data_IF_082627154846
#
_entry.id   IF_082627154846
#
_cell.length_a   1.000
_cell.length_b   1.000
_cell.length_c   1.000
_cell.angle_alpha   90.00
_cell.angle_beta   90.00
_cell.angle_gamma   90.00
#
_symmetry.space_group_name_H-M   'P 1'
#
loop_
_entity.id
_entity.type
_entity.pdbx_description
1 polymer ?
#
# COMPACT_ATOMS: atom_id res chain seq x y z
N UNK A 1 2.31 19.33 -13.22
CA UNK A 1 2.02 18.92 -12.17
C UNK A 1 1.59 19.68 -11.00
N UNK A 2 2.00 21.26 -10.53
CA UNK A 2 1.99 22.10 -9.76
C UNK A 2 0.36 22.81 -9.92
N UNK A 3 -0.59 22.65 -9.91
CA UNK A 3 -2.08 23.31 -10.14
C UNK A 3 -3.32 22.68 -9.72
N UNK A 4 -3.32 21.47 -8.52
CA UNK A 4 -4.35 21.23 -8.35
C UNK A 4 -4.11 21.21 -6.50
N UNK A 5 -4.70 21.12 -5.38
CA UNK A 5 -4.51 21.44 -4.21
C UNK A 5 -3.91 20.16 -3.95
N UNK A 6 -3.69 19.03 -4.14
CA UNK A 6 -2.59 18.06 -3.94
C UNK A 6 -1.65 18.75 -2.92
N UNK A 7 -1.53 17.73 -1.70
CA UNK A 7 -0.53 18.12 -1.40
C UNK A 7 1.13 18.04 -2.01
N UNK A 8 1.97 18.02 -1.30
CA UNK A 8 3.71 17.70 -1.24
C UNK A 8 3.86 16.19 -1.63
N UNK A 9 4.19 16.02 -2.73
CA UNK A 9 4.65 14.98 -3.55
C UNK A 9 6.16 14.06 -3.24
N UNK A 10 5.95 12.95 -2.13
CA UNK A 10 7.42 12.35 -1.74
C UNK A 10 6.89 11.15 -2.60
N UNK A 11 8.65 10.84 -2.86
CA UNK A 11 8.68 9.55 -4.26
C UNK A 11 9.94 8.70 -3.30
N UNK A 12 9.56 7.61 -3.44
CA UNK A 12 10.85 6.67 -2.85
C UNK A 12 10.52 5.24 -3.80
N UNK A 13 12.13 4.92 -4.14
CA UNK A 13 12.01 3.94 -5.05
C UNK A 13 13.48 3.19 -5.10
N UNK A 14 13.51 1.92 -5.48
CA UNK A 14 14.66 1.02 -4.82
C UNK A 14 15.59 1.72 -5.10
N UNK A 15 16.04 2.29 -6.37
CA UNK A 15 17.04 2.96 -6.05
C UNK A 15 17.73 3.97 -5.68
N UNK A 16 16.89 4.43 -4.26
CA UNK A 16 17.31 5.27 -3.69
C UNK A 16 18.03 5.19 -2.57
N UNK A 17 19.40 5.99 -1.96
CA UNK A 17 20.08 5.40 -0.74
C UNK A 17 19.64 5.23 0.25
N UNK A 18 20.10 4.44 1.22
CA UNK A 18 19.54 4.14 2.29
C UNK A 18 18.76 5.85 3.32
N UNK A 19 19.95 6.95 2.69
CA UNK A 19 19.72 7.78 3.48
C UNK A 19 18.47 8.74 2.89
N UNK A 20 18.25 8.47 1.57
CA UNK A 20 17.10 9.16 1.02
C UNK A 20 16.03 8.57 1.55
N UNK A 21 16.07 7.00 1.56
CA UNK A 21 14.58 6.35 2.01
C UNK A 21 14.34 6.39 3.59
N UNK A 22 15.17 6.95 4.55
CA UNK A 22 15.23 7.47 6.05
C UNK A 22 14.48 8.92 5.79
N UNK A 23 15.54 9.73 4.81
CA UNK A 23 14.70 11.21 4.78
C UNK A 23 13.31 11.34 4.73
N UNK A 24 12.93 10.60 3.97
CA UNK A 24 11.64 10.27 2.62
C UNK A 24 10.56 10.00 3.78
N UNK A 25 11.20 9.10 4.67
CA UNK A 25 10.52 7.95 5.45
C UNK A 25 9.80 9.07 6.75
N UNK A 26 10.84 9.67 7.44
CA UNK A 26 10.77 10.35 8.69
C UNK A 26 9.76 11.71 8.38
N UNK A 27 10.13 12.52 6.74
CA UNK A 27 9.39 13.28 6.87
C UNK A 27 8.17 13.00 6.68
N UNK A 28 7.30 11.65 5.80
CA UNK A 28 6.43 10.95 5.83
C UNK A 28 5.32 10.54 7.16
N UNK A 29 6.35 10.94 8.29
CA UNK A 29 6.04 10.21 9.56
C UNK A 29 5.78 11.70 10.45
N UNK A 30 6.26 12.74 9.93
CA UNK A 30 6.30 13.76 10.99
C UNK A 30 5.70 14.86 10.41
N UNK A 31 5.23 15.26 9.03
CA UNK A 31 4.96 16.30 7.99
C UNK A 31 3.13 16.17 7.90
N UNK A 32 2.32 16.60 7.99
CA UNK A 32 1.06 16.71 7.07
C UNK A 32 0.41 17.38 5.79
N UNK A 33 -0.31 16.36 5.02
CA UNK A 33 -0.68 16.79 3.78
C UNK A 33 0.40 16.41 2.66
N UNK A 34 0.99 15.12 2.91
CA UNK A 34 1.85 14.61 1.71
C UNK A 34 1.26 13.49 1.13
N UNK A 35 1.92 13.20 -0.09
CA UNK A 35 1.36 11.90 -0.56
C UNK A 35 2.47 11.50 -0.90
N UNK A 36 2.84 10.24 -0.62
CA UNK A 36 3.69 9.25 -1.13
C UNK A 36 3.80 8.31 -2.33
N UNK A 37 4.42 8.20 -3.08
CA UNK A 37 4.55 7.10 -4.77
C UNK A 37 5.63 6.40 -4.10
N UNK A 38 5.29 5.42 -4.00
CA UNK A 38 6.11 4.08 -3.84
C UNK A 38 6.66 2.99 -4.80
N UNK A 39 7.14 2.63 -5.23
CA UNK A 39 7.63 1.19 -5.49
C UNK A 39 7.84 -0.19 -4.63
N UNK A 40 7.58 -1.26 -5.03
CA UNK A 40 7.30 -2.38 -3.88
C UNK A 40 8.60 -2.11 -2.94
N UNK A 41 10.08 -2.48 -3.88
CA UNK A 41 11.25 -2.11 -3.67
C UNK A 41 11.56 -1.48 -2.63
N UNK A 42 10.51 -0.01 -2.59
CA UNK A 42 11.22 1.42 -1.95
C UNK A 42 10.51 0.89 -0.56
N UNK A 43 9.52 0.10 -0.60
CA UNK A 43 8.26 -0.03 0.51
C UNK A 43 8.17 -1.04 1.45
N UNK A 44 8.81 -2.03 1.32
CA UNK A 44 9.52 -2.98 2.19
C UNK A 44 9.93 -2.15 3.28
N UNK A 45 9.35 -3.00 4.65
CA UNK A 45 9.75 -2.62 6.10
C UNK A 45 9.28 -0.76 6.67
N UNK A 46 8.71 -0.49 5.71
CA UNK A 46 8.19 0.71 6.11
C UNK A 46 7.25 0.78 7.28
N UNK A 47 6.33 1.42 8.11
CA UNK A 47 5.22 1.51 9.08
C UNK A 47 4.54 2.74 9.10
N UNK A 48 3.69 2.70 7.98
CA UNK A 48 3.20 3.97 7.34
C UNK A 48 1.76 4.38 8.41
N UNK A 49 1.12 3.25 8.96
CA UNK A 49 0.13 3.18 9.53
C UNK A 49 -0.29 4.19 10.42
N UNK A 50 0.86 4.88 11.31
CA UNK A 50 0.65 6.24 12.14
C UNK A 50 0.49 7.48 11.51
N UNK A 51 0.40 7.35 10.03
CA UNK A 51 0.17 8.88 9.81
C UNK A 51 -0.94 8.52 8.20
N UNK A 52 -1.08 7.44 7.88
CA UNK A 52 -1.37 6.88 6.71
C UNK A 52 -2.41 6.15 6.88
N UNK A 53 -3.67 6.42 6.41
CA UNK A 53 -4.94 5.41 6.27
C UNK A 53 -5.57 5.26 5.17
N UNK A 54 -5.05 5.90 4.15
CA UNK A 54 -5.19 5.81 2.42
C UNK A 54 -4.23 4.93 1.87
N UNK A 55 -4.21 3.90 1.06
CA UNK A 55 -3.62 3.18 0.02
C UNK A 55 -4.64 2.99 -1.20
N UNK A 56 -3.36 3.59 -2.01
CA UNK A 56 -4.15 3.30 -3.78
C UNK A 56 -3.17 2.23 -4.22
N UNK A 57 -3.04 1.02 -4.54
CA UNK A 57 -2.55 0.42 -5.59
C UNK A 57 -2.63 0.48 -7.15
N UNK A 58 -1.55 1.00 -7.49
CA UNK A 58 -1.30 1.42 -8.86
C UNK A 58 -1.04 0.06 -10.14
N UNK A 59 -0.12 -0.85 -9.29
CA UNK A 59 -0.31 -2.45 -9.91
C UNK A 59 -0.83 -3.50 -9.11
N UNK A 60 -0.81 -4.69 -9.45
CA UNK A 60 -1.83 -6.14 -9.12
C UNK A 60 -0.45 -6.70 -8.91
N UNK A 61 -0.10 -7.12 -7.70
CA UNK A 61 0.81 -8.04 -7.68
C UNK A 61 0.04 -9.71 -8.51
N UNK A 62 0.53 -10.62 -8.68
CA UNK A 62 0.37 -11.86 -8.73
C UNK A 62 0.32 -13.04 -7.41
N UNK A 63 0.61 -12.66 -6.49
CA UNK A 63 0.77 -13.37 -4.92
C UNK A 63 -0.50 -12.53 -4.20
N UNK A 64 -1.39 -13.07 -3.59
CA UNK A 64 -2.07 -12.37 -2.86
C UNK A 64 -1.38 -12.12 -1.48
N UNK A 65 -0.46 -12.92 -0.80
CA UNK A 65 -0.37 -12.72 0.05
C UNK A 65 0.61 -11.40 0.15
N UNK A 66 1.41 -10.91 -1.50
CA UNK A 66 2.63 -9.38 -1.42
C UNK A 66 0.86 -8.41 -1.14
N UNK A 67 -0.11 -8.32 -2.00
CA UNK A 67 -1.04 -7.53 -1.69
C UNK A 67 -1.40 -7.28 -0.13
N UNK A 68 -2.00 -8.54 0.65
CA UNK A 68 -2.11 -8.65 1.95
C UNK A 68 -1.00 -7.51 3.26
N UNK A 69 0.20 -7.93 2.58
CA UNK A 69 1.42 -7.63 2.88
C UNK A 69 1.94 -6.10 2.61
N UNK A 70 1.09 -5.35 1.58
CA UNK A 70 1.12 -3.80 1.36
C UNK A 70 0.13 -3.25 2.03
N UNK A 71 -1.17 -3.82 1.68
CA UNK A 71 -2.41 -3.65 3.01
C UNK A 71 -2.07 -3.36 4.40
N UNK A 72 -1.03 -4.52 5.04
CA UNK A 72 -0.83 -4.16 6.63
C UNK A 72 0.37 -3.34 6.45
N UNK A 73 0.74 -2.48 5.23
CA UNK A 73 1.87 -1.29 6.08
C UNK A 73 1.36 0.04 6.64
N UNK A 74 -0.67 -0.09 6.33
CA UNK A 74 -1.34 0.78 6.69
C UNK A 74 -2.24 0.28 7.49
N UNK A 75 -2.35 -1.08 7.34
CA UNK A 75 -4.04 -1.83 8.21
C UNK A 75 -2.70 -2.37 9.27
N UNK A 76 -2.76 -1.58 10.32
CA UNK A 76 -1.90 -2.42 11.60
C UNK A 76 -2.21 -2.12 12.84
N UNK A 77 -1.97 -2.91 13.85
CA UNK A 77 -2.06 -2.27 15.23
C UNK A 77 -1.51 -1.15 15.89
N UNK A 78 -2.94 -0.21 16.33
CA UNK A 78 -2.29 0.88 16.63
C UNK A 78 -2.81 2.08 15.65
N UNK A 79 -2.97 1.51 14.25
CA UNK A 79 -4.06 2.53 14.11
C UNK A 79 -5.39 2.89 14.43
N UNK A 80 -5.29 4.11 14.17
CA UNK A 80 -6.28 5.46 15.07
C UNK A 80 -7.66 5.20 14.20
N UNK A 81 -7.77 5.01 12.68
CA UNK A 81 -7.94 5.56 11.42
C UNK A 81 -8.89 3.70 10.69
N UNK A 82 -9.93 4.21 10.24
CA UNK A 82 -10.06 3.13 9.91
C UNK A 82 -9.52 2.86 7.78
N UNK A 83 -8.77 1.97 7.70
CA UNK A 83 -8.04 2.21 6.28
C UNK A 83 -8.91 1.54 4.87
N UNK A 84 -8.29 3.21 4.38
CA UNK A 84 -9.39 2.62 2.93
C UNK A 84 -8.06 2.44 1.92
N UNK A 85 -8.20 1.28 1.93
CA UNK A 85 -7.35 0.43 0.36
C UNK A 85 -8.41 0.74 -1.07
N UNK A 86 -7.76 0.65 -1.54
CA UNK A 86 -8.09 1.30 -3.79
C UNK A 86 -7.26 -0.19 -4.33
N UNK A 87 -7.78 -0.53 -5.23
CA UNK A 87 -6.89 -0.87 -6.05
C UNK A 87 -7.69 -0.32 -7.81
N UNK A 88 -6.22 0.59 -8.53
CA UNK A 88 -6.96 1.22 -9.50
C UNK A 88 -6.67 -0.14 -10.68
N UNK A 89 -7.49 -0.32 -11.18
CA UNK A 89 -7.23 -1.33 -12.66
C UNK A 89 -8.36 -0.87 -14.05
N UNK A 90 -7.86 -1.46 -15.09
CA UNK A 90 -8.31 -0.90 -15.96
C UNK A 90 -9.90 -2.17 -16.34
N UNK A 91 -10.99 -1.76 -16.28
CA UNK A 91 -12.03 -2.39 -16.67
C UNK A 91 -12.26 -3.13 -17.72
N UNK A 92 -12.77 -4.27 -17.85
CA UNK A 92 -13.09 -5.49 -19.36
C UNK A 92 -11.71 -5.59 -19.50
N UNK A 93 -10.42 -5.17 -19.21
CA UNK A 93 -9.15 -5.98 -19.31
C UNK A 93 -8.61 -7.18 -18.74
N UNK A 94 -7.55 -7.56 -18.77
CA UNK A 94 -6.91 -8.83 -18.30
C UNK A 94 -6.50 -8.05 -16.76
N UNK A 95 -6.47 -6.80 -16.59
CA UNK A 95 -6.24 -6.66 -14.93
C UNK A 95 -7.36 -7.04 -13.67
N UNK A 96 -8.83 -6.55 -14.53
CA UNK A 96 -9.34 -7.33 -13.84
C UNK A 96 -10.01 -8.60 -13.99
N UNK A 97 -9.42 -9.08 -14.25
CA UNK A 97 -9.36 -11.05 -14.51
C UNK A 97 -8.20 -11.41 -13.19
N UNK A 98 -7.39 -10.37 -13.03
CA UNK A 98 -6.33 -11.11 -12.08
C UNK A 98 -6.17 -10.20 -10.98
N UNK A 99 -7.24 -8.93 -10.47
CA UNK A 99 -7.78 -8.88 -9.18
C UNK A 99 -8.80 -9.72 -8.78
N UNK A 100 -10.06 -9.78 -9.40
CA UNK A 100 -11.15 -11.02 -9.01
C UNK A 100 -10.56 -12.27 -8.69
N UNK A 101 -9.36 -12.93 -9.73
CA UNK A 101 -8.72 -14.29 -9.42
C UNK A 101 -7.48 -13.90 -7.80
N UNK A 102 -6.90 -12.95 -7.68
CA UNK A 102 -6.28 -12.55 -6.10
C UNK A 102 -7.66 -12.53 -5.09
N UNK A 103 -8.49 -11.87 -5.45
CA UNK A 103 -9.62 -11.61 -4.17
C UNK A 103 -10.29 -12.83 -3.96
N UNK A 104 -10.43 -13.95 -4.82
CA UNK A 104 -11.08 -15.37 -5.06
C UNK A 104 -9.81 -16.19 -4.52
N UNK A 105 -8.63 -16.10 -4.42
CA UNK A 105 -7.60 -16.74 -3.89
C UNK A 105 -7.78 -16.48 -2.53
N UNK A 106 -7.67 -15.27 -2.25
CA UNK A 106 -7.49 -14.60 -0.46
C UNK A 106 -8.69 -15.02 0.39
N UNK A 107 -9.95 -14.96 -0.53
CA UNK A 107 -11.23 -15.46 0.24
C UNK A 107 -10.82 -16.85 0.37
N UNK A 108 -10.37 -17.57 -0.15
CA UNK A 108 -10.07 -18.85 0.10
C UNK A 108 -9.43 -19.77 0.73
N UNK A 109 -8.38 -18.37 1.25
CA UNK A 109 -7.22 -18.75 2.14
C UNK A 109 -7.71 -18.41 3.07
N UNK A 110 -8.85 -17.55 3.40
CA UNK A 110 -9.20 -16.74 4.80
C UNK A 110 -10.26 -17.97 5.44
N UNK A 111 -10.88 -18.34 4.27
CA UNK A 111 -11.95 -19.66 4.80
C UNK A 111 -11.28 -21.11 5.58
N UNK A 112 -9.86 -21.09 5.03
CA UNK A 112 -9.40 -22.25 5.95
C UNK A 112 -8.93 -22.06 7.08
N UNK A 113 -8.78 -20.41 7.11
CA UNK A 113 -8.39 -20.38 8.76
C UNK A 113 -9.84 -20.98 9.79
N UNK A 114 -9.25 -21.76 10.39
CA UNK A 114 -10.09 -22.13 11.34
C UNK A 114 -9.63 -22.17 12.65
N UNK A 115 -10.10 -22.48 13.34
CA UNK A 115 -9.53 -22.48 14.83
C UNK A 115 -8.80 -23.70 15.12
N UNK A 116 -7.45 -23.48 15.89
CA UNK A 116 -6.76 -24.79 16.46
C UNK A 116 -6.79 -24.42 17.63
N UNK A 117 -6.96 -25.54 18.28
CA UNK A 117 -7.62 -25.67 19.50
C UNK A 117 -5.96 -25.57 20.31
#
# INVERSE_FOLDING_TARGET
LRSTGVGTVLTLSGDDSEAVRRQVTDQFRTQDGLVLVSTDAAAEGLNLHQRCHHLIHLELPWNPNRLEQRNGRIDRYGQTENPIVRYLFLRGTFEERILLRLIDKYEKQRAKLTFVP
#
